data_IF_998665462096
#
_entry.id   IF_998665462096
#
_cell.length_a   1.000
_cell.length_b   1.000
_cell.length_c   1.000
_cell.angle_alpha   90.00
_cell.angle_beta   90.00
_cell.angle_gamma   90.00
#
_symmetry.space_group_name_H-M   'P 1'
#
loop_
_entity.id
_entity.type
_entity.pdbx_description
1 polymer ?
#
# COMPACT_ATOMS: atom_id res chain seq x y z
N UNK A 1 -22.15 -26.65 -11.51
CA UNK A 1 -22.95 -25.63 -10.47
C UNK A 1 -21.69 -25.39 -9.28
N UNK A 2 -21.44 -24.08 -9.83
CA UNK A 2 -20.00 -22.98 -8.89
C UNK A 2 -21.09 -22.92 -7.57
N UNK A 3 -20.93 -23.06 -7.00
CA UNK A 3 -21.49 -22.66 -5.58
C UNK A 3 -20.82 -21.38 -5.07
N UNK A 4 -20.80 -20.16 -5.61
CA UNK A 4 -20.39 -18.74 -4.39
C UNK A 4 -20.28 -18.98 -3.61
N UNK A 5 -18.94 -19.10 -3.41
CA UNK A 5 -18.70 -18.62 -1.77
C UNK A 5 -19.14 -17.06 -1.55
N UNK A 6 -19.92 -17.38 -0.61
CA UNK A 6 -20.07 -15.75 -0.36
C UNK A 6 -19.44 -15.23 0.89
N UNK A 7 -18.29 -14.38 0.87
CA UNK A 7 -17.67 -13.93 1.74
C UNK A 7 -18.45 -13.33 2.88
N UNK A 8 -18.37 -14.17 4.32
CA UNK A 8 -19.14 -13.85 5.08
C UNK A 8 -18.70 -12.75 6.02
N UNK A 9 -19.93 -11.28 5.77
CA UNK A 9 -18.87 -10.20 6.40
C UNK A 9 -18.81 -10.34 7.86
N UNK A 10 -17.89 -10.04 8.55
CA UNK A 10 -17.82 -9.90 10.17
C UNK A 10 -17.96 -8.49 10.46
N UNK A 11 -18.93 -8.47 11.65
CA UNK A 11 -19.66 -7.32 12.66
C UNK A 11 -18.43 -6.73 13.00
N UNK A 12 -18.82 -5.45 12.57
CA UNK A 12 -17.48 -4.40 13.61
C UNK A 12 -18.28 -3.64 15.02
N UNK A 13 -19.59 -3.58 15.48
CA UNK A 13 -20.01 -3.51 17.02
C UNK A 13 -20.24 -4.60 17.65
N UNK A 14 -20.19 -5.13 18.76
CA UNK A 14 -20.56 -5.96 19.53
C UNK A 14 -22.24 -6.33 19.78
N UNK A 15 -22.98 -7.25 19.09
CA UNK A 15 -24.52 -7.44 19.13
C UNK A 15 -24.95 -7.42 20.68
N UNK A 16 -24.57 -7.56 21.74
CA UNK A 16 -25.15 -6.78 22.93
C UNK A 16 -25.04 -5.85 23.51
N UNK A 17 -24.19 -4.93 23.25
CA UNK A 17 -23.63 -4.18 23.58
C UNK A 17 -24.21 -2.56 22.50
N UNK A 18 -24.98 -1.89 22.89
CA UNK A 18 -25.40 -0.64 22.10
C UNK A 18 -24.49 0.73 22.25
N UNK A 19 -23.64 0.92 20.74
CA UNK A 19 -22.69 1.95 20.97
C UNK A 19 -23.46 3.93 21.85
N UNK A 20 -22.42 4.09 22.45
CA UNK A 20 -22.96 5.65 22.74
C UNK A 20 -22.99 6.48 21.76
N UNK A 21 -22.28 6.37 21.30
CA UNK A 21 -21.78 7.56 19.92
C UNK A 21 -23.03 7.30 18.82
N UNK A 22 -23.13 8.31 18.24
CA UNK A 22 -24.21 8.45 16.83
C UNK A 22 -24.02 8.08 15.98
N UNK A 23 -23.20 8.01 15.47
CA UNK A 23 -22.43 7.06 14.21
C UNK A 23 -22.14 5.87 14.42
N UNK A 24 -21.68 5.37 15.63
CA UNK A 24 -21.85 3.87 15.97
C UNK A 24 -23.06 3.41 16.07
N UNK A 25 -24.09 3.85 16.22
CA UNK A 25 -25.15 3.72 17.06
C UNK A 25 -25.79 3.31 15.79
N UNK A 26 -25.34 4.15 15.03
CA UNK A 26 -25.96 3.84 13.24
C UNK A 26 -25.64 2.17 12.54
N UNK A 27 -24.55 2.22 12.70
CA UNK A 27 -23.23 1.27 12.41
C UNK A 27 -23.81 -0.30 13.42
N UNK A 28 -24.21 -0.41 14.50
CA UNK A 28 -24.87 -0.77 14.91
C UNK A 28 -26.43 -1.82 14.50
N UNK A 29 -26.98 -0.84 14.42
CA UNK A 29 -28.41 -1.26 14.14
C UNK A 29 -28.43 -1.46 12.79
N UNK A 30 -27.52 -1.25 11.92
CA UNK A 30 -27.29 -1.52 10.86
C UNK A 30 -26.61 -3.10 10.60
N UNK A 31 -25.66 -3.15 11.60
CA UNK A 31 -25.14 -4.80 11.42
C UNK A 31 -26.18 -5.57 12.29
N UNK A 32 -27.38 -5.10 12.88
CA UNK A 32 -28.09 -6.11 13.97
C UNK A 32 -29.27 -6.54 12.59
N UNK A 33 -29.61 -5.23 11.54
CA UNK A 33 -30.34 -6.14 10.47
C UNK A 33 -30.00 -7.20 9.38
N UNK A 34 -28.55 -6.71 9.32
CA UNK A 34 -27.81 -7.65 8.74
C UNK A 34 -27.87 -9.28 9.11
N UNK A 35 -27.23 -9.50 10.13
CA UNK A 35 -27.51 -10.47 11.02
C UNK A 35 -28.33 -11.35 11.82
N UNK A 36 -29.32 -10.49 11.63
CA UNK A 36 -30.70 -10.97 12.05
C UNK A 36 -31.39 -12.30 10.99
N UNK A 37 -31.55 -13.03 12.05
CA UNK A 37 -32.04 -14.63 10.97
C UNK A 37 -33.43 -14.20 10.12
N UNK A 38 -34.29 -13.42 10.74
CA UNK A 38 -35.58 -13.15 10.14
C UNK A 38 -35.55 -11.78 8.87
N UNK A 39 -34.47 -11.53 8.77
CA UNK A 39 -34.11 -10.61 7.53
C UNK A 39 -34.25 -10.89 6.56
N UNK A 40 -35.16 -10.12 5.64
CA UNK A 40 -35.03 -10.55 3.90
C UNK A 40 -33.88 -10.38 3.67
N UNK A 41 -33.56 -11.08 1.90
CA UNK A 41 -32.76 -10.56 1.30
C UNK A 41 -32.55 -9.48 0.61
N UNK A 42 -33.81 -8.70 0.36
CA UNK A 42 -33.86 -7.42 0.12
C UNK A 42 -33.58 -6.42 1.15
N UNK A 43 -33.72 -6.82 2.03
CA UNK A 43 -33.13 -5.71 3.19
C UNK A 43 -32.48 -5.86 3.78
N UNK A 44 -31.66 -7.47 3.76
CA UNK A 44 -29.58 -7.36 3.74
C UNK A 44 -28.83 -7.26 3.18
N UNK A 45 -29.56 -6.93 1.54
CA UNK A 45 -28.62 -6.15 0.68
C UNK A 45 -28.96 -4.87 0.68
N UNK A 46 -29.76 -4.01 1.31
CA UNK A 46 -29.83 -3.01 1.18
C UNK A 46 -29.25 -2.62 2.63
N UNK A 47 -29.27 -2.91 3.98
CA UNK A 47 -28.41 -2.69 4.97
C UNK A 47 -27.12 -2.54 4.73
N UNK A 48 -26.79 -3.89 4.03
CA UNK A 48 -25.45 -3.77 3.90
C UNK A 48 -24.62 -2.68 2.69
N UNK A 49 -25.49 -2.51 1.92
CA UNK A 49 -25.21 -0.68 0.98
C UNK A 49 -24.68 0.15 1.77
N UNK A 50 -26.16 0.78 2.94
CA UNK A 50 -25.99 1.50 3.73
C UNK A 50 -24.94 1.73 4.84
N UNK A 51 -24.78 -0.01 5.64
CA UNK A 51 -23.17 -0.08 6.09
C UNK A 51 -21.87 0.56 5.55
N UNK A 52 -21.82 0.26 4.41
CA UNK A 52 -20.61 0.72 3.61
C UNK A 52 -20.58 1.92 3.41
N UNK A 53 -21.62 2.49 3.24
CA UNK A 53 -21.85 4.06 3.07
C UNK A 53 -21.39 4.64 4.73
N UNK A 54 -21.84 4.21 5.62
CA UNK A 54 -22.32 4.91 6.91
C UNK A 54 -20.48 4.53 7.32
N UNK A 55 -19.91 3.97 6.85
CA UNK A 55 -18.39 3.56 7.67
C UNK A 55 -17.40 4.46 7.23
N UNK A 56 -17.63 4.59 5.51
CA UNK A 56 -16.76 5.30 4.69
C UNK A 56 -16.94 6.41 5.27
N UNK A 57 -18.06 7.01 5.47
CA UNK A 57 -18.77 8.50 5.90
C UNK A 57 -17.68 8.84 7.28
N UNK A 58 -17.89 8.17 8.31
CA UNK A 58 -17.32 7.88 9.50
C UNK A 58 -15.91 8.56 9.77
N UNK A 59 -14.93 7.48 8.52
CA UNK A 59 -13.82 7.55 7.96
C UNK A 59 -13.15 8.27 7.96
N UNK A 60 -14.18 9.19 6.92
CA UNK A 60 -13.55 10.66 6.88
C UNK A 60 -13.92 11.89 7.59
N UNK A 61 -15.05 11.67 8.18
CA UNK A 61 -15.07 12.50 9.65
C UNK A 61 -13.94 12.60 11.02
N UNK A 62 -13.54 11.23 10.54
CA UNK A 62 -12.54 10.72 11.76
C UNK A 62 -13.31 10.87 12.51
N UNK A 63 -14.53 10.24 13.06
CA UNK A 63 -15.66 9.90 14.20
C UNK A 63 -15.12 8.11 14.85
N UNK A 64 -14.78 7.45 13.44
CA UNK A 64 -14.56 6.10 13.85
C UNK A 64 -12.94 6.21 13.21
N UNK A 65 -11.98 6.46 14.25
CA UNK A 65 -10.78 5.82 14.29
C UNK A 65 -11.13 3.81 14.13
N UNK A 66 -9.88 3.17 13.20
CA UNK A 66 -10.19 1.86 12.89
C UNK A 66 -10.20 0.93 14.23
N UNK A 67 -11.12 0.54 14.00
CA UNK A 67 -10.97 -1.09 14.98
C UNK A 67 -9.28 -1.27 14.80
N UNK A 68 -8.68 -0.87 15.72
CA UNK A 68 -7.41 -1.89 16.04
C UNK A 68 -7.81 -3.14 16.68
N UNK A 69 -7.97 -3.97 15.97
CA UNK A 69 -8.53 -5.95 16.63
C UNK A 69 -7.69 -5.20 18.08
N UNK A 70 -9.24 -5.51 18.27
CA UNK A 70 -9.23 -6.04 20.00
C UNK A 70 -11.04 -6.15 20.34
N UNK A 71 -11.68 -7.53 19.29
CA UNK A 71 -11.88 -9.03 20.59
C UNK A 71 -11.24 -9.62 19.18
N UNK A 72 -10.46 -10.89 19.03
CA UNK A 72 -10.27 -11.84 18.70
C UNK A 72 -9.37 -12.68 19.58
N UNK A 73 -10.03 -13.26 21.00
CA UNK A 73 -9.06 -13.85 21.04
C UNK A 73 -9.39 -15.29 20.89
N UNK A 74 -7.94 -15.81 19.84
CA UNK A 74 -7.84 -17.30 19.32
C UNK A 74 -6.53 -17.05 18.93
N UNK A 75 -5.22 -17.28 19.72
CA UNK A 75 -3.79 -17.65 19.74
C UNK A 75 -3.10 -16.88 20.26
N UNK A 76 -3.38 -16.09 21.80
CA UNK A 76 -2.42 -15.37 22.76
C UNK A 76 -1.30 -16.55 23.06
N UNK A 77 -0.61 -16.09 21.93
CA UNK A 77 1.25 -15.90 22.82
C UNK A 77 1.72 -14.87 23.08
N UNK A 78 1.76 -14.27 24.21
CA UNK A 78 2.22 -12.83 25.30
C UNK A 78 1.12 -11.64 24.63
N UNK A 79 -0.05 -11.53 24.19
CA UNK A 79 -0.28 -9.86 24.12
C UNK A 79 0.13 -9.15 23.00
N UNK A 80 0.72 -9.61 22.24
CA UNK A 80 0.97 -8.89 20.63
C UNK A 80 -0.04 -9.22 19.85
N UNK A 81 -0.85 -8.56 19.37
CA UNK A 81 -1.33 -8.75 17.65
C UNK A 81 -0.33 -8.41 17.13
N UNK A 82 -0.51 -9.20 16.12
CA UNK A 82 0.15 -9.05 14.49
C UNK A 82 -0.66 -8.38 13.48
N UNK A 83 0.18 -7.21 12.83
CA UNK A 83 -0.48 -6.23 12.35
C UNK A 83 -1.01 -6.79 10.98
N UNK A 84 -2.00 -6.04 11.03
CA UNK A 84 -3.00 -6.23 9.71
C UNK A 84 -2.07 -6.38 7.84
N UNK A 85 -2.20 -7.64 7.44
CA UNK A 85 -1.30 -7.83 6.20
C UNK A 85 -2.20 -7.13 5.37
N UNK A 86 -1.17 -6.49 4.67
CA UNK A 86 -1.36 -5.10 3.50
C UNK A 86 -1.30 -5.99 2.13
N UNK A 87 -2.33 -6.46 1.57
CA UNK A 87 -1.77 -7.03 0.14
C UNK A 87 -1.84 -6.03 -1.08
N UNK A 88 -0.90 -5.76 -1.70
CA UNK A 88 -0.41 -4.91 -2.84
C UNK A 88 -1.63 -5.87 -4.22
N UNK A 89 -2.09 -4.66 -4.55
CA UNK A 89 -3.21 -5.17 -6.05
C UNK A 89 -3.35 -5.97 -6.94
N UNK A 90 -1.73 -6.00 -7.12
CA UNK A 90 -1.37 -7.58 -7.82
C UNK A 90 -1.32 -8.65 -7.49
N UNK A 91 -1.13 -8.74 -6.27
CA UNK A 91 -0.57 -9.72 -5.60
C UNK A 91 -1.34 -10.81 -6.04
N UNK A 92 -2.49 -11.09 -5.77
CA UNK A 92 -3.28 -12.32 -5.81
C UNK A 92 -2.41 -13.00 -7.22
N UNK A 93 -2.46 -12.28 -8.73
CA UNK A 93 -2.24 -12.65 -9.90
C UNK A 93 -0.19 -12.90 -9.86
N UNK A 94 0.27 -13.07 -8.67
CA UNK A 94 1.48 -13.15 -8.61
C UNK A 94 2.14 -14.08 -7.39
N UNK A 95 0.83 -14.01 -6.41
CA UNK A 95 1.56 -15.65 -5.12
C UNK A 95 2.26 -16.45 -5.69
N UNK A 96 1.87 -16.88 -6.82
CA UNK A 96 2.33 -18.48 -6.99
C UNK A 96 3.90 -18.36 -7.82
N UNK A 97 3.90 -17.16 -8.04
CA UNK A 97 5.28 -16.87 -8.99
C UNK A 97 6.22 -16.64 -8.31
N UNK A 98 7.41 -17.11 -8.91
CA UNK A 98 8.82 -17.41 -8.29
C UNK A 98 9.59 -15.37 -7.92
N UNK A 99 10.09 -14.81 -7.55
CA UNK A 99 10.50 -13.98 -6.93
C UNK A 99 10.94 -13.05 -8.35
N UNK A 100 12.04 -14.16 -9.26
CA UNK A 100 12.37 -13.51 -10.35
C UNK A 100 11.83 -13.17 -11.77
N UNK A 101 10.79 -14.14 -11.80
CA UNK A 101 9.30 -13.98 -12.33
C UNK A 101 8.49 -12.20 -11.95
N UNK A 102 8.74 -12.03 -10.54
CA UNK A 102 7.16 -10.49 -10.21
C UNK A 102 8.77 -9.34 -10.67
N UNK A 103 9.94 -9.76 -10.57
CA UNK A 103 10.93 -8.92 -10.78
C UNK A 103 10.69 -8.60 -12.40
N UNK A 104 10.93 -9.45 -13.27
CA UNK A 104 10.39 -9.23 -14.42
C UNK A 104 9.10 -9.11 -14.75
N UNK A 105 7.86 -8.81 -14.45
CA UNK A 105 6.79 -7.93 -14.31
C UNK A 105 6.97 -6.65 -13.68
N UNK A 106 7.64 -6.67 -12.53
CA UNK A 106 7.88 -5.49 -12.23
C UNK A 106 8.78 -4.71 -13.12
N UNK A 107 10.21 -4.90 -14.09
CA UNK A 107 10.31 -4.69 -15.39
C UNK A 107 10.18 -4.06 -16.23
N UNK A 108 8.62 -5.05 -16.24
CA UNK A 108 7.79 -4.48 -17.48
C UNK A 108 7.22 -3.25 -17.78
N UNK A 109 6.54 -3.34 -15.76
CA UNK A 109 5.48 -1.94 -15.68
C UNK A 109 6.67 -0.59 -15.68
N UNK A 110 7.33 -1.02 -15.34
CA UNK A 110 8.73 0.37 -15.57
C UNK A 110 8.93 0.70 -16.70
N UNK A 111 8.80 -0.09 -17.42
CA UNK A 111 9.46 0.17 -19.03
C UNK A 111 7.99 0.32 -19.54
N UNK A 112 6.93 -0.14 -19.48
CA UNK A 112 5.60 0.34 -20.09
C UNK A 112 4.83 1.89 -19.74
N UNK A 113 5.27 1.85 -18.23
CA UNK A 113 4.93 3.79 -17.95
C UNK A 113 5.91 4.19 -18.94
N UNK A 114 7.25 4.12 -18.82
CA UNK A 114 8.71 5.42 -19.68
C UNK A 114 7.92 5.29 -21.20
N UNK A 115 7.61 3.99 -21.45
CA UNK A 115 7.04 3.78 -23.18
C UNK A 115 5.64 5.14 -23.10
N UNK A 116 5.06 4.92 -22.56
CA UNK A 116 3.05 5.55 -22.61
C UNK A 116 3.70 7.25 -22.52
N UNK A 117 4.00 7.65 -21.58
CA UNK A 117 4.30 9.19 -22.20
C UNK A 117 5.41 9.77 -23.18
N UNK A 118 6.33 8.74 -23.59
CA UNK A 118 6.54 8.98 -24.72
C UNK A 118 5.96 8.94 -25.94
N UNK A 119 4.30 8.43 -26.00
CA UNK A 119 3.75 8.49 -27.12
C UNK A 119 2.98 9.67 -27.31
N UNK A 120 2.48 9.55 -25.14
CA UNK A 120 1.64 10.99 -24.82
C UNK A 120 2.10 12.21 -25.08
N UNK A 121 3.49 12.56 -25.39
CA UNK A 121 3.84 13.90 -24.93
C UNK A 121 3.34 14.49 -23.92
N UNK A 122 4.64 15.21 -23.74
CA UNK A 122 5.04 16.21 -22.04
C UNK A 122 3.31 16.79 -22.27
N UNK A 123 2.44 16.85 -21.40
CA UNK A 123 1.83 18.07 -21.26
C UNK A 123 0.39 17.83 -21.99
N UNK A 124 -0.17 16.51 -22.20
CA UNK A 124 -1.43 16.21 -22.39
C UNK A 124 -2.56 16.31 -21.32
N UNK A 125 -4.06 17.28 -21.76
CA UNK A 125 -4.38 17.99 -20.86
C UNK A 125 -5.24 17.77 -19.68
N UNK A 126 -5.04 16.03 -19.68
CA UNK A 126 -5.24 15.08 -18.32
C UNK A 126 -3.74 14.87 -17.72
N UNK A 127 -3.50 15.63 -16.77
CA UNK A 127 -2.60 15.68 -15.77
C UNK A 127 -3.09 15.19 -14.54
N UNK A 128 -3.32 13.57 -14.88
CA UNK A 128 -3.32 12.87 -13.92
C UNK A 128 -2.19 12.83 -12.88
N UNK A 129 -2.15 13.61 -11.74
CA UNK A 129 -1.11 13.51 -10.66
C UNK A 129 -0.80 12.07 -10.13
N UNK A 130 -0.79 11.06 -11.47
CA UNK A 130 -0.02 10.01 -11.15
C UNK A 130 1.20 9.80 -11.07
N UNK A 131 1.42 9.04 -9.93
CA UNK A 131 3.09 8.71 -9.52
C UNK A 131 3.51 8.58 -11.26
N UNK A 132 2.84 7.42 -11.68
CA UNK A 132 3.38 6.72 -12.71
C UNK A 132 3.66 7.94 -14.06
N UNK A 133 3.01 8.77 -13.74
CA UNK A 133 3.50 10.32 -14.86
C UNK A 133 5.51 10.85 -13.88
N UNK A 134 5.55 10.64 -12.99
CA UNK A 134 6.88 10.80 -12.39
C UNK A 134 8.32 10.06 -13.56
N UNK A 135 7.64 8.37 -13.35
CA UNK A 135 8.57 8.44 -14.17
C UNK A 135 8.58 8.34 -15.75
N UNK A 136 7.78 8.61 -16.15
CA UNK A 136 7.20 9.23 -17.12
C UNK A 136 8.33 10.35 -17.53
N UNK A 137 8.42 11.36 -16.80
CA UNK A 137 9.38 12.60 -17.21
C UNK A 137 10.80 12.44 -16.51
N UNK A 138 11.33 11.01 -16.39
CA UNK A 138 12.45 10.93 -15.88
C UNK A 138 13.32 11.35 -16.99
N UNK A 139 14.55 11.68 -16.55
CA UNK A 139 15.42 12.11 -17.59
C UNK A 139 16.24 10.58 -18.14
N UNK A 140 16.39 10.87 -19.50
CA UNK A 140 16.85 9.50 -20.27
C UNK A 140 18.10 9.36 -19.75
N UNK A 141 19.08 9.86 -18.86
CA UNK A 141 20.29 9.59 -18.35
C UNK A 141 20.24 8.51 -17.48
N UNK A 142 19.08 9.11 -16.15
CA UNK A 142 18.66 7.90 -15.57
C UNK A 142 17.98 6.64 -15.15
N UNK A 143 18.97 5.61 -14.66
CA UNK A 143 18.41 4.27 -14.84
C UNK A 143 17.89 3.83 -13.82
N UNK A 144 16.83 2.62 -14.05
CA UNK A 144 16.11 1.79 -12.92
C UNK A 144 16.85 0.33 -13.02
N UNK A 145 17.05 -0.23 -11.96
CA UNK A 145 17.73 -1.56 -12.20
C UNK A 145 16.67 -2.12 -10.90
N UNK A 146 16.58 -3.63 -11.42
CA UNK A 146 15.45 -3.86 -10.66
C UNK A 146 16.03 -5.89 -10.74
N UNK A 147 16.57 -5.73 -9.43
CA UNK A 147 17.57 -7.28 -9.10
C UNK A 147 16.64 -8.18 -7.66
N UNK A 148 17.18 -9.59 -8.25
CA UNK A 148 16.56 -10.21 -6.96
C UNK A 148 18.04 -10.40 -6.30
N UNK A 149 17.95 -11.21 -5.33
CA UNK A 149 18.67 -11.51 -4.39
C UNK A 149 18.03 -12.57 -3.43
N UNK A 150 18.85 -14.30 -3.48
CA UNK A 150 18.19 -15.38 -2.53
C UNK A 150 19.62 -15.50 -1.67
N UNK A 151 18.61 -15.53 -0.23
CA UNK A 151 19.56 -16.05 1.01
C UNK A 151 18.70 -17.01 1.95
N UNK A 152 19.38 -17.77 2.60
CA UNK A 152 18.89 -18.61 3.86
C UNK A 152 17.58 -17.31 4.34
N UNK A 153 16.46 -18.42 3.95
CA UNK A 153 15.69 -17.64 4.88
C UNK A 153 14.67 -17.18 3.59
N UNK A 154 14.66 -16.44 2.59
CA UNK A 154 14.00 -15.98 1.50
C UNK A 154 14.42 -15.40 0.16
N UNK A 155 13.83 -14.38 0.24
CA UNK A 155 14.71 -13.65 -1.14
C UNK A 155 13.95 -12.23 -0.94
N UNK A 156 14.51 -11.21 -1.79
CA UNK A 156 14.33 -9.89 -1.81
C UNK A 156 14.16 -9.06 -3.85
N UNK A 157 13.48 -8.23 -4.01
CA UNK A 157 13.81 -7.65 -4.98
C UNK A 157 13.89 -6.27 -4.59
N UNK A 158 15.19 -5.84 -5.05
CA UNK A 158 15.68 -4.47 -4.84
C UNK A 158 15.68 -3.37 -6.30
N UNK A 159 14.94 -2.21 -6.18
CA UNK A 159 14.88 -1.55 -7.33
C UNK A 159 15.72 -0.66 -7.03
N UNK A 160 16.58 -0.10 -7.96
CA UNK A 160 17.75 0.26 -7.77
C UNK A 160 17.87 2.05 -8.93
N UNK A 161 17.39 2.87 -8.46
CA UNK A 161 18.01 4.37 -9.46
C UNK A 161 19.07 4.97 -9.44
N UNK A 162 19.86 5.05 -10.51
CA UNK A 162 21.22 5.24 -10.73
C UNK A 162 21.34 6.49 -11.62
N UNK A 163 22.69 6.38 -12.03
CA UNK A 163 23.45 7.64 -12.94
C UNK A 163 22.07 8.82 -13.24
N UNK A 164 22.25 9.57 -11.69
CA UNK A 164 21.27 10.79 -11.35
C UNK A 164 22.42 11.82 -12.63
N UNK A 165 21.90 12.94 -12.78
CA UNK A 165 22.94 14.31 -13.26
C UNK A 165 23.27 14.62 -12.21
N UNK A 166 24.87 15.52 -12.62
CA UNK A 166 25.36 15.87 -11.15
C UNK A 166 24.42 16.82 -11.02
N UNK A 167 23.99 17.72 -9.37
CA UNK A 167 23.63 18.28 -8.80
C UNK A 167 21.55 18.60 -9.21
N UNK A 168 21.46 16.94 -9.36
CA UNK A 168 20.12 17.06 -9.78
C UNK A 168 19.37 16.04 -8.99
N UNK A 169 17.84 16.42 -8.75
CA UNK A 169 17.53 15.43 -7.97
C UNK A 169 17.60 15.46 -6.36
N UNK A 170 18.54 16.52 -6.04
CA UNK A 170 18.79 16.49 -4.50
C UNK A 170 19.16 18.06 -4.39
N UNK A 171 18.33 18.45 -3.36
CA UNK A 171 18.33 19.96 -2.34
C UNK A 171 19.04 19.97 -1.20
N UNK A 172 19.70 20.72 -1.10
CA UNK A 172 19.79 21.04 0.62
C UNK A 172 19.22 21.82 1.58
N UNK A 173 18.22 21.18 2.48
CA UNK A 173 17.47 21.67 3.44
C UNK A 173 18.04 21.40 4.59
N UNK A 174 17.54 22.31 5.68
CA UNK A 174 17.61 21.78 7.04
C UNK A 174 17.08 20.78 7.59
N UNK A 175 17.29 20.10 7.90
CA UNK A 175 16.93 19.10 8.67
C UNK A 175 15.93 19.11 10.27
N UNK A 176 14.68 19.19 10.38
CA UNK A 176 14.06 19.44 11.22
C UNK A 176 14.43 18.92 12.56
N UNK A 177 15.30 17.28 12.48
CA UNK A 177 15.39 16.63 13.40
C UNK A 177 16.39 17.01 14.26
N UNK A 178 17.64 17.62 13.14
CA UNK A 178 18.87 17.44 13.83
C UNK A 178 19.23 19.18 13.66
N UNK A 179 18.58 19.82 13.24
CA UNK A 179 19.07 21.40 12.75
C UNK A 179 20.10 21.50 11.58
N UNK A 180 20.18 20.18 11.20
CA UNK A 180 21.74 20.27 10.14
C UNK A 180 21.57 20.32 8.77
N UNK A 181 22.04 20.95 7.75
CA UNK A 181 21.68 21.16 6.87
C UNK A 181 22.18 19.64 6.10
N UNK A 182 20.96 18.66 5.80
CA UNK A 182 20.72 17.52 4.94
C UNK A 182 20.68 17.55 3.32
N UNK A 183 21.34 16.75 2.53
CA UNK A 183 20.83 16.05 1.03
C UNK A 183 19.52 15.86 1.49
N UNK A 184 18.37 16.06 1.07
CA UNK A 184 17.27 15.77 0.53
C UNK A 184 16.95 15.49 -0.61
N UNK A 185 15.76 14.62 -1.16
CA UNK A 185 15.73 14.47 -2.70
C UNK A 185 14.75 15.66 -2.83
N UNK A 186 14.79 15.81 -4.14
CA UNK A 186 13.77 17.12 -4.36
C UNK A 186 12.11 16.28 -4.86
N UNK A 187 11.42 17.00 -5.26
CA UNK A 187 10.02 16.65 -5.05
C UNK A 187 10.04 15.89 -6.77
N UNK A 188 11.20 16.16 -7.55
CA UNK A 188 11.04 15.13 -9.07
C UNK A 188 11.48 13.95 -9.00
N UNK A 189 12.68 14.14 -7.76
CA UNK A 189 13.27 12.71 -7.31
C UNK A 189 12.39 12.02 -6.55
N UNK A 190 12.22 12.70 -5.43
CA UNK A 190 10.45 12.09 -4.95
C UNK A 190 9.72 11.78 -5.35
N UNK A 191 9.05 12.26 -6.36
CA UNK A 191 7.94 11.56 -7.09
C UNK A 191 8.19 10.07 -8.28
N UNK A 192 9.46 10.46 -8.60
CA UNK A 192 10.10 8.70 -8.95
C UNK A 192 10.22 7.64 -8.26
N UNK A 193 10.87 8.46 -6.85
CA UNK A 193 10.63 7.17 -6.04
C UNK A 193 9.29 6.53 -5.61
N UNK A 194 8.41 7.79 -5.45
CA UNK A 194 7.14 7.24 -5.09
C UNK A 194 6.52 6.45 -6.19
N UNK A 195 6.35 6.80 -7.33
CA UNK A 195 6.41 5.90 -8.01
C UNK A 195 6.43 4.39 -8.60
N UNK A 196 7.73 4.25 -8.15
CA UNK A 196 8.59 3.01 -8.10
C UNK A 196 8.52 1.92 -7.26
N UNK A 197 8.42 2.69 -5.66
CA UNK A 197 7.75 2.17 -4.46
C UNK A 197 6.21 1.73 -4.47
N UNK A 198 5.52 2.29 -5.40
CA UNK A 198 3.86 2.06 -5.93
C UNK A 198 3.97 0.80 -6.46
N UNK A 199 4.94 0.76 -7.37
CA UNK A 199 4.96 -0.38 -8.73
C UNK A 199 5.42 -1.95 -7.72
N UNK A 200 6.43 -1.40 -7.04
CA UNK A 200 7.09 -2.35 -6.16
C UNK A 200 5.87 -3.04 -5.14
N UNK A 201 5.49 -2.40 -4.26
CA UNK A 201 3.89 -2.82 -3.03
C UNK A 201 3.00 -3.50 -3.99
N UNK A 202 2.96 -2.93 -5.12
CA UNK A 202 1.59 -3.74 -5.84
C UNK A 202 1.42 -5.23 -6.31
N UNK A 203 2.92 -5.57 -6.32
CA UNK A 203 3.07 -7.00 -5.77
C UNK A 203 3.74 -7.64 -5.00
N UNK A 204 3.80 -6.65 -3.65
CA UNK A 204 3.97 -7.71 -2.32
C UNK A 204 3.01 -7.75 -1.63
N UNK A 205 2.94 -8.33 -0.32
CA UNK A 205 2.64 -8.01 0.67
C UNK A 205 2.83 -7.84 1.94
N UNK A 206 2.19 -6.73 2.57
CA UNK A 206 3.74 -6.55 4.11
C UNK A 206 2.84 -6.59 5.42
N UNK A 207 2.63 -7.50 6.18
CA UNK A 207 2.70 -7.84 7.78
C UNK A 207 3.51 -7.39 8.88
N UNK A 208 4.64 -6.86 7.98
CA UNK A 208 5.58 -6.74 9.02
C UNK A 208 5.42 -6.02 10.49
N UNK A 209 5.83 -6.10 11.62
CA UNK A 209 5.65 -5.32 12.85
C UNK A 209 7.30 -4.53 13.17
N UNK A 210 7.11 -3.63 12.94
CA UNK A 210 8.38 -2.61 13.12
C UNK A 210 8.78 -2.78 14.56
N UNK A 211 7.46 -3.22 15.55
CA UNK A 211 8.16 -2.44 17.33
C UNK A 211 9.15 -4.41 17.43
N UNK A 212 8.74 -5.15 16.76
CA UNK A 212 8.87 -6.85 17.19
C UNK A 212 9.92 -6.86 16.31
N UNK A 213 10.45 -6.27 15.08
CA UNK A 213 11.47 -6.62 14.46
C UNK A 213 11.09 -8.29 13.49
N UNK A 214 9.37 -8.08 13.44
CA UNK A 214 9.15 -9.29 12.49
C UNK A 214 8.81 -8.93 11.01
N UNK A 215 9.00 -9.80 10.13
CA UNK A 215 8.88 -9.49 9.06
C UNK A 215 7.95 -10.61 8.35
N UNK A 216 7.50 -10.07 7.44
CA UNK A 216 5.95 -11.31 6.96
C UNK A 216 5.76 -9.90 5.61
N UNK A 217 6.58 -10.76 5.17
CA UNK A 217 6.42 -10.46 3.50
C UNK A 217 6.45 -11.14 2.57
N UNK A 218 5.43 -11.03 1.01
CA UNK A 218 6.10 -12.40 0.08
C UNK A 218 7.48 -12.38 -0.55
N UNK A 219 7.92 -11.05 -0.17
CA UNK A 219 10.04 -10.40 -0.64
C UNK A 219 10.22 -9.72 0.40
N UNK A 220 11.04 -9.60 0.64
CA UNK A 220 11.64 -8.70 0.84
C UNK A 220 12.11 -7.53 -0.02
N UNK A 221 12.81 -6.12 0.52
CA UNK A 221 13.03 -5.04 -0.57
C UNK A 221 13.49 -4.04 -0.26
N UNK A 222 13.35 -3.11 -1.43
CA UNK A 222 13.33 -1.98 -0.93
C UNK A 222 13.58 -1.01 -2.37
N UNK A 223 12.78 0.02 -2.19
CA UNK A 223 12.56 1.00 -3.38
C UNK A 223 14.10 2.37 -3.18
N UNK A 224 15.36 2.50 -3.44
CA UNK A 224 16.26 3.07 -3.34
C UNK A 224 17.12 4.22 -4.33
N UNK A 225 17.77 5.09 -4.11
CA UNK A 225 18.62 5.75 -4.97
C UNK A 225 19.72 5.25 -4.53
N UNK A 226 20.85 4.85 -5.64
CA UNK A 226 22.11 4.01 -5.30
C UNK A 226 22.65 5.04 -4.26
N UNK A 227 23.33 4.65 -3.80
CA UNK A 227 23.80 5.47 -1.90
C UNK A 227 25.60 6.27 -2.61
N UNK A 228 25.83 6.01 -4.03
CA UNK A 228 26.78 6.54 -4.89
C UNK A 228 26.54 8.04 -5.28
N UNK A 229 25.04 8.02 -5.90
CA UNK A 229 24.19 9.05 -6.47
C UNK A 229 24.74 10.09 -5.82
N UNK A 230 24.34 10.21 -3.79
CA UNK A 230 24.22 10.90 -3.14
C UNK A 230 25.47 12.07 -3.37
N UNK A 231 25.37 13.20 -3.25
CA UNK A 231 25.91 14.17 -3.29
C UNK A 231 27.00 14.15 -1.85
N UNK A 232 28.34 14.21 -2.15
CA UNK A 232 29.16 14.25 -1.35
C UNK A 232 29.31 15.89 -0.41
N UNK A 233 29.22 16.08 0.58
CA UNK A 233 29.50 17.41 1.13
C UNK A 233 31.21 17.53 1.54
#
# INVERSE_FOLDING_TARGET
MTTATEASRTRITDAKREPTDRAMKRVWLLENLIFHASTGSGERAAAERMLDRAVEVARESGEISTPTDADSDSGTWSGYRLPDIRYGEKYEEVKHLSTTEIAARIRADIKLARKVESKLGVGGAVAVVDELAALAAMPKGIKVSVTTEYYSGGSSIHVRIYNLPEGWGYVREESWQTGRMEWVQDEQLRGIVGALQRIHRAYNFDGSDAMVDYFHVNYGGHVAVDWRERPRG
#
